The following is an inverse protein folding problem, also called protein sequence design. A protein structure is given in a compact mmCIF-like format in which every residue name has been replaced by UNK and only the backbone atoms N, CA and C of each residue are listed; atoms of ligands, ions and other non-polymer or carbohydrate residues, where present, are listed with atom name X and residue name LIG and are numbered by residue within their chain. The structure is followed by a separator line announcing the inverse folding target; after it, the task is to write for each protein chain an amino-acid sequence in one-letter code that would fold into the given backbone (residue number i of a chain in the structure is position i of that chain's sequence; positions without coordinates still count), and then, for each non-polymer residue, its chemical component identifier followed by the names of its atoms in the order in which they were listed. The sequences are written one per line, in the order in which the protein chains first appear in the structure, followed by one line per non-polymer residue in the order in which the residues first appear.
data_IF_703446754563
#
_entry.id   IF_703446754563
#
_cell.length_a   1.000
_cell.length_b   1.000
_cell.length_c   1.000
_cell.angle_alpha   90.00
_cell.angle_beta   90.00
_cell.angle_gamma   90.00
#
_symmetry.space_group_name_H-M   'P 1'
#
loop_
_entity.id
_entity.type
_entity.pdbx_description
1 polymer ?
#
# COMPACT_ATOMS: atom_id res chain seq x y z
N UNK A 1 12.22 9.83 -0.73
CA UNK A 1 13.21 10.12 0.18
C UNK A 1 13.84 10.76 0.03
N UNK A 2 14.06 11.53 0.60
CA UNK A 2 14.97 12.71 0.98
C UNK A 2 16.68 12.11 1.59
N UNK A 3 17.75 12.62 0.65
CA UNK A 3 18.85 11.88 1.23
C UNK A 3 19.57 12.95 1.36
N UNK A 4 19.89 13.16 2.79
CA UNK A 4 20.67 14.18 3.62
C UNK A 4 22.24 13.72 3.33
N UNK A 5 23.31 13.80 2.55
CA UNK A 5 24.55 13.18 2.77
C UNK A 5 25.15 13.42 3.44
N UNK A 6 25.25 14.78 3.96
CA UNK A 6 26.20 15.16 5.06
C UNK A 6 26.15 14.95 6.28
N UNK A 7 24.74 14.41 6.67
CA UNK A 7 24.59 13.88 7.68
C UNK A 7 24.18 12.31 7.88
N UNK A 8 24.71 11.90 6.97
CA UNK A 8 23.99 10.78 6.58
C UNK A 8 23.02 9.87 6.98
N UNK A 9 22.05 11.22 6.48
CA UNK A 9 20.56 10.49 7.02
C UNK A 9 19.50 10.56 6.07
N UNK A 10 18.59 9.71 6.16
CA UNK A 10 17.34 9.24 5.58
C UNK A 10 15.96 10.32 6.19
N UNK A 11 15.33 10.98 5.21
CA UNK A 11 13.88 11.70 5.48
C UNK A 11 12.95 10.86 4.59
N UNK A 12 11.87 10.26 5.55
CA UNK A 12 11.02 9.37 4.58
C UNK A 12 9.70 10.10 4.64
N UNK A 13 9.11 10.38 3.84
CA UNK A 13 7.39 10.56 3.53
C UNK A 13 7.05 9.21 2.80
N UNK A 14 5.89 8.94 3.90
CA UNK A 14 5.63 7.26 3.90
C UNK A 14 3.92 7.46 3.23
N UNK A 15 3.62 8.37 2.06
CA UNK A 15 2.48 8.08 1.13
C UNK A 15 1.81 6.56 0.99
N UNK A 16 0.99 7.25 -0.18
CA UNK A 16 0.29 6.09 -0.80
C UNK A 16 1.09 5.03 -1.55
N UNK A 17 0.78 4.26 -2.41
CA UNK A 17 0.94 3.35 -3.43
C UNK A 17 2.16 4.47 -4.50
N UNK A 18 0.79 4.92 -4.47
CA UNK A 18 1.49 6.20 -6.08
C UNK A 18 2.24 6.70 -6.32
N UNK A 19 2.25 7.39 -4.67
CA UNK A 19 3.23 8.99 -4.75
C UNK A 19 4.02 8.75 -3.40
N UNK A 20 5.41 8.68 -2.97
CA UNK A 20 5.93 8.70 -1.72
C UNK A 20 6.76 7.20 -1.79
N UNK A 21 6.91 7.28 -0.53
CA UNK A 21 8.11 6.36 0.07
C UNK A 21 7.58 4.65 -0.31
N UNK A 22 6.50 4.29 -0.11
CA UNK A 22 6.50 2.64 -0.03
C UNK A 22 6.51 2.16 -1.23
N UNK A 23 5.86 2.94 -2.22
CA UNK A 23 5.92 2.28 -3.56
C UNK A 23 7.19 2.37 -4.03
N UNK A 24 7.75 3.44 -4.06
CA UNK A 24 9.34 3.68 -4.42
C UNK A 24 10.34 2.82 -3.60
N UNK A 25 10.24 2.31 -2.06
CA UNK A 25 10.79 1.63 -1.51
C UNK A 25 10.58 -0.05 -2.31
N UNK A 26 9.36 -0.26 -2.65
CA UNK A 26 9.12 -0.99 -3.33
C UNK A 26 9.92 -1.70 -4.14
N UNK A 27 10.20 -0.86 -5.25
CA UNK A 27 10.95 -0.52 -6.52
C UNK A 27 12.15 -1.05 -5.92
N UNK A 28 12.68 -0.29 -4.87
CA UNK A 28 14.05 -0.35 -4.90
C UNK A 28 14.69 -1.70 -4.57
N UNK A 29 13.46 -2.18 -3.33
CA UNK A 29 13.67 -3.61 -2.77
C UNK A 29 14.31 -4.78 -3.97
N UNK A 30 12.80 -4.47 -4.76
CA UNK A 30 12.86 -6.08 -5.58
C UNK A 30 14.23 -5.17 -6.75
N UNK A 31 14.58 -3.90 -7.05
CA UNK A 31 16.30 -3.65 -7.63
C UNK A 31 17.12 -4.28 -7.33
N UNK A 32 17.21 -4.03 -5.86
CA UNK A 32 18.30 -4.59 -4.92
C UNK A 32 18.77 -6.07 -5.26
N UNK A 33 17.38 -6.81 -4.89
CA UNK A 33 17.31 -8.39 -4.76
C UNK A 33 17.64 -8.74 -6.46
N UNK A 34 17.18 -8.15 -7.04
CA UNK A 34 17.60 -8.64 -8.61
C UNK A 34 19.02 -8.27 -8.55
N UNK A 35 19.41 -7.31 -8.23
CA UNK A 35 20.89 -6.73 -8.46
C UNK A 35 21.78 -7.84 -7.04
N UNK A 36 21.33 -8.48 -6.63
CA UNK A 36 22.16 -9.16 -5.35
C UNK A 36 22.77 -8.49 -4.69
N UNK A 37 22.04 -6.82 -4.39
CA UNK A 37 22.49 -6.19 -3.26
C UNK A 37 22.16 -6.60 -2.02
N UNK A 38 23.06 -7.14 -0.95
CA UNK A 38 22.59 -7.38 0.44
C UNK A 38 22.17 -5.89 1.09
N UNK A 39 23.19 -5.24 0.71
CA UNK A 39 23.01 -3.78 1.79
C UNK A 39 21.68 -3.10 1.26
N UNK A 40 21.58 -2.66 -0.09
CA UNK A 40 20.98 -2.01 -0.18
C UNK A 40 19.59 -2.61 -0.22
N UNK A 41 18.83 -4.20 -0.01
CA UNK A 41 18.08 -4.37 0.17
C UNK A 41 17.42 -4.39 1.64
N UNK A 42 18.67 -4.15 2.78
CA UNK A 42 18.62 -4.29 3.94
C UNK A 42 17.99 -2.95 4.23
N UNK A 43 18.71 -1.92 3.68
CA UNK A 43 18.46 -0.25 3.54
C UNK A 43 16.92 0.28 3.26
N UNK A 44 16.59 -0.38 2.27
CA UNK A 44 15.43 -0.68 1.75
C UNK A 44 14.37 -0.60 2.90
N UNK A 45 14.28 -2.50 3.23
CA UNK A 45 13.39 -2.70 4.68
C UNK A 45 13.44 -1.66 5.64
N UNK A 46 14.62 -1.23 6.06
CA UNK A 46 14.46 -0.48 7.11
C UNK A 46 13.70 0.68 7.26
N UNK A 47 14.24 1.02 5.75
CA UNK A 47 13.24 2.75 5.72
C UNK A 47 12.09 2.56 5.65
N UNK A 48 11.49 1.57 5.44
CA UNK A 48 9.66 1.03 5.21
C UNK A 48 9.33 0.63 6.54
N UNK A 49 10.20 -0.05 7.28
CA UNK A 49 9.91 0.20 9.09
C UNK A 49 9.80 1.41 9.66
N UNK A 50 10.97 2.23 9.12
CA UNK A 50 11.59 3.60 10.03
C UNK A 50 9.90 4.10 9.56
N UNK A 51 9.51 4.08 8.09
CA UNK A 51 8.02 5.22 7.91
C UNK A 51 6.72 4.48 8.82
N UNK A 52 7.04 3.25 9.45
CA UNK A 52 5.98 2.98 9.91
C UNK A 52 6.04 3.37 11.58
N UNK A 53 6.74 3.79 12.07
CA UNK A 53 7.50 4.45 12.92
C UNK A 53 7.52 5.59 13.68
N UNK A 54 7.52 6.32 12.27
CA UNK A 54 6.87 7.39 12.26
C UNK A 54 5.32 7.91 12.84
N UNK A 55 4.53 6.84 12.55
CA UNK A 55 2.74 6.81 13.14
C UNK A 55 2.17 7.38 11.94
N UNK A 56 1.30 6.59 12.14
CA UNK A 56 0.11 7.20 10.62
C UNK A 56 -1.11 8.62 12.08
N UNK A 57 -0.76 9.81 11.78
CA UNK A 57 -1.39 10.49 12.47
C UNK A 57 -2.18 11.49 10.77
N UNK A 58 -3.77 10.84 11.20
CA UNK A 58 -4.31 11.37 10.28
C UNK A 58 -4.43 12.83 10.23
N UNK A 59 -4.66 13.70 9.33
CA UNK A 59 -4.92 13.29 7.91
C UNK A 59 -3.83 12.91 7.15
N UNK A 60 -2.61 12.40 6.90
CA UNK A 60 -1.33 12.58 6.56
C UNK A 60 -1.16 12.26 5.69
N UNK A 61 -1.51 10.69 5.49
CA UNK A 61 -0.61 9.78 4.92
C UNK A 61 -1.80 8.53 3.86
N UNK A 62 -2.79 8.67 4.20
CA UNK A 62 -4.15 7.49 3.14
C UNK A 62 -5.30 7.84 3.60
N UNK A 63 -6.26 8.02 2.42
CA UNK A 63 -7.18 8.92 1.55
C UNK A 63 -8.14 7.91 1.47
N UNK A 64 -8.81 7.19 2.33
CA UNK A 64 -9.76 6.30 2.48
C UNK A 64 -9.52 5.38 1.91
N UNK A 65 -10.83 4.14 1.13
CA UNK A 65 -10.59 2.59 1.24
C UNK A 65 -9.48 2.31 -0.16
N UNK A 66 -9.36 3.43 -1.14
CA UNK A 66 -8.77 2.84 -2.54
C UNK A 66 -7.45 2.37 -2.52
N UNK A 67 -7.02 1.59 -3.77
CA UNK A 67 -6.03 1.27 -4.09
C UNK A 67 -5.18 2.16 -4.09
N UNK A 68 -5.19 2.92 -4.94
CA UNK A 68 -3.98 4.51 -5.62
C UNK A 68 -3.70 5.03 -4.26
N UNK A 69 -4.72 5.85 -3.30
CA UNK A 69 -4.31 6.40 -2.06
C UNK A 69 -5.04 6.11 -1.38
N UNK A 70 -5.58 4.89 -0.91
CA UNK A 70 -5.56 4.07 0.08
C UNK A 70 -5.20 2.75 0.60
N UNK A 71 -6.24 2.35 1.95
CA UNK A 71 -5.78 1.10 2.45
C UNK A 71 -5.65 -0.20 1.35
N UNK A 72 -6.47 0.05 0.70
CA UNK A 72 -6.81 -1.42 0.06
C UNK A 72 -4.82 -1.63 -0.56
N UNK A 73 -4.91 -0.12 -1.71
CA UNK A 73 -3.37 -0.44 -1.89
C UNK A 73 -1.94 -0.46 -1.28
N UNK A 74 -1.99 -0.13 0.44
CA UNK A 74 -0.99 -0.37 1.01
C UNK A 74 -0.64 -1.45 1.62
N UNK A 75 -2.35 -2.07 2.14
CA UNK A 75 -2.42 -3.35 2.18
C UNK A 75 -1.64 -4.62 1.49
N UNK A 76 -2.18 -4.47 0.52
CA UNK A 76 -1.65 -5.84 -0.56
C UNK A 76 0.10 -5.44 -0.69
N UNK A 77 0.36 -4.00 -0.82
CA UNK A 77 1.86 -3.76 -0.53
C UNK A 77 2.91 -4.39 0.37
N UNK A 78 2.18 -4.07 1.63
CA UNK A 78 2.54 -4.59 3.04
C UNK A 78 2.96 -5.98 3.03
N UNK A 79 1.90 -6.99 2.50
CA UNK A 79 1.67 -8.05 2.52
C UNK A 79 2.36 -8.64 1.22
N UNK A 80 2.88 -7.98 0.31
CA UNK A 80 4.02 -8.30 -0.58
C UNK A 80 5.44 -8.06 0.55
N UNK A 81 5.91 -7.03 0.77
CA UNK A 81 6.92 -6.70 1.67
C UNK A 81 6.99 -8.42 2.49
N UNK A 82 5.66 -8.61 3.18
CA UNK A 82 5.99 -10.01 4.42
C UNK A 82 6.59 -11.37 3.27
N UNK A 83 5.96 -11.45 2.62
CA UNK A 83 5.90 -12.59 1.54
C UNK A 83 7.57 -12.60 1.45
N UNK A 84 7.91 -11.31 0.43
CA UNK A 84 9.54 -11.47 0.48
C UNK A 84 10.46 -11.42 1.13
N UNK A 85 10.35 -10.85 2.67
CA UNK A 85 11.31 -10.58 3.32
C UNK A 85 11.06 -11.56 4.57
N UNK A 86 9.67 -11.81 4.63
CA UNK A 86 9.50 -12.74 6.21
C UNK A 86 9.67 -12.56 7.33
N UNK A 87 9.32 -10.71 7.22
CA UNK A 87 9.09 -9.88 8.25
C UNK A 87 7.79 -9.36 8.84
N UNK A 88 7.65 -10.25 10.34
CA UNK A 88 6.33 -10.06 11.05
C UNK A 88 5.90 -8.62 10.69
N UNK A 89 6.27 -7.35 11.09
CA UNK A 89 5.81 -5.92 11.22
C UNK A 89 5.44 -5.99 9.93
N UNK A 90 5.34 -6.32 8.90
CA UNK A 90 5.00 -5.97 7.40
C UNK A 90 3.68 -6.65 7.73
N UNK A 91 3.35 -7.97 8.01
CA UNK A 91 2.32 -8.81 8.30
C UNK A 91 1.21 -7.77 9.42
N UNK A 92 1.61 -7.50 10.42
CA UNK A 92 0.65 -6.85 11.06
C UNK A 92 0.04 -5.45 10.63
N UNK A 93 1.08 -4.59 9.95
CA UNK A 93 0.84 -3.96 9.07
C UNK A 93 -0.30 -3.72 8.24
N UNK A 94 -0.72 -4.99 7.29
CA UNK A 94 -1.08 -5.25 6.47
C UNK A 94 -2.41 -5.56 7.03
N UNK A 95 -2.78 -6.53 8.08
CA UNK A 95 -3.84 -6.93 8.89
C UNK A 95 -4.40 -5.78 9.34
N UNK A 96 -3.72 -4.66 10.01
CA UNK A 96 -4.25 -3.37 10.64
C UNK A 96 -5.07 -2.59 9.33
N UNK A 97 -4.04 -2.23 8.05
CA UNK A 97 -4.61 -2.11 6.98
C UNK A 97 -6.58 -2.89 6.54
N UNK A 98 -6.29 -3.96 6.54
CA UNK A 98 -7.23 -4.74 6.32
C UNK A 98 -8.24 -4.28 6.83
N UNK A 99 -8.31 -4.61 8.15
CA UNK A 99 -9.43 -4.29 9.89
C UNK A 99 -9.85 -2.65 9.36
N UNK A 100 -9.30 -2.19 9.27
CA UNK A 100 -9.31 -0.44 8.99
C UNK A 100 -10.29 -0.25 7.92
N UNK A 101 -10.07 -1.13 6.85
CA UNK A 101 -10.74 -1.42 5.28
C UNK A 101 -12.08 -1.17 5.54
N UNK A 102 -12.12 -2.91 6.58
CA UNK A 102 -13.28 -3.42 6.76
C UNK A 102 -14.42 -2.58 7.49
N UNK A 103 -13.85 -1.64 8.33
CA UNK A 103 -14.66 -0.40 9.46
C UNK A 103 -14.94 0.37 8.26
N UNK A 104 -14.43 0.49 7.42
CA UNK A 104 -14.97 1.55 6.49
C UNK A 104 -16.12 1.50 5.50
N UNK A 105 -16.68 0.35 6.10
CA UNK A 105 -18.22 0.12 5.07
C UNK A 105 -19.22 1.11 5.94
N UNK A 106 -20.08 1.31 5.03
CA UNK A 106 -20.88 2.52 5.35
C UNK A 106 -22.41 1.66 4.92
N UNK A 107 -23.35 0.87 5.52
CA UNK A 107 -24.28 0.28 4.79
C UNK A 107 -25.11 1.71 4.04
N UNK A 108 -25.08 3.03 4.53
CA UNK A 108 -26.20 3.72 4.38
C UNK A 108 -25.18 4.67 3.04
N UNK A 109 -24.27 4.34 2.69
CA UNK A 109 -23.23 5.17 1.25
C UNK A 109 -23.49 4.59 -0.50
N UNK A 110 -23.98 5.51 -0.86
CA UNK A 110 -24.48 5.55 -2.32
C UNK A 110 -24.23 4.48 -3.45
N UNK A 111 -22.56 4.48 -2.93
CA UNK A 111 -21.57 3.57 -3.75
C UNK A 111 -21.00 2.06 -2.89
N UNK A 112 -22.23 1.73 -3.05
CA UNK A 112 -22.12 0.25 -2.05
C UNK A 112 -21.17 0.00 -0.71
N UNK A 113 -21.30 1.31 0.10
CA UNK A 113 -20.68 0.94 1.42
C UNK A 113 -19.20 1.24 1.46
N UNK A 114 -18.52 1.93 0.35
CA UNK A 114 -17.19 2.26 -0.06
C UNK A 114 -17.20 3.54 -0.66
N UNK A 115 -17.21 4.49 -0.16
CA UNK A 115 -17.13 5.87 -0.61
C UNK A 115 -15.35 6.14 -1.40
N UNK A 116 -15.32 6.51 -2.28
CA UNK A 116 -13.50 6.68 -2.62
C UNK A 116 -13.34 8.27 -2.02
N UNK A 117 -12.18 8.68 -2.40
CA UNK A 117 -11.52 10.02 -1.22
C UNK A 117 -11.35 10.89 -2.35
N UNK A 118 -10.47 10.60 -3.46
CA UNK A 118 -9.99 11.56 -4.53
C UNK A 118 -10.45 11.73 -6.00
N UNK A 119 -10.94 12.61 -6.50
CA UNK A 119 -11.71 12.99 -7.94
C UNK A 119 -13.06 12.40 -7.89
N UNK A 120 -13.42 12.38 -6.93
CA UNK A 120 -15.32 11.91 -6.94
C UNK A 120 -16.07 13.16 -7.38
N UNK A 121 -15.67 14.11 -8.00
CA UNK A 121 -16.79 14.88 -8.74
C UNK A 121 -17.51 13.66 -10.18
N UNK A 122 -16.28 13.13 -10.54
CA UNK A 122 -16.81 12.40 -11.00
C UNK A 122 -18.17 10.60 -10.70
N UNK A 123 -19.24 10.51 -10.85
CA UNK A 123 -19.53 9.36 -9.99
C UNK A 123 -19.09 7.98 -10.64
N UNK A 124 -18.35 8.33 -11.70
CA UNK A 124 -17.92 6.58 -12.41
C UNK A 124 -16.45 6.31 -11.52
N UNK A 125 -15.98 7.04 -11.12
CA UNK A 125 -14.82 7.30 -10.29
C UNK A 125 -14.89 6.55 -9.19
N UNK A 126 -15.89 6.44 -8.46
CA UNK A 126 -16.16 5.83 -7.34
C UNK A 126 -16.50 4.06 -7.89
N UNK A 127 -16.93 3.53 -8.91
CA UNK A 127 -17.17 2.26 -9.68
C UNK A 127 -15.56 1.88 -10.41
N UNK A 128 -14.64 2.87 -10.32
CA UNK A 128 -13.21 2.31 -10.84
C UNK A 128 -12.59 1.63 -9.87
N UNK A 129 -11.34 0.73 -10.61
CA UNK A 129 -10.27 -0.51 -10.74
C UNK A 129 -9.40 0.63 -9.47
N UNK A 130 -9.12 1.29 -9.38
CA UNK A 130 -7.67 2.60 -8.67
C UNK A 130 -8.46 3.24 -7.59
N UNK A 131 -9.66 3.67 -7.86
CA UNK A 131 -10.02 4.79 -6.71
C UNK A 131 -10.97 4.52 -6.09
N UNK A 132 -12.10 3.12 -6.73
CA UNK A 132 -13.71 3.23 -6.65
C UNK A 132 -13.82 1.61 -6.35
N UNK A 133 -14.99 1.06 -5.78
CA UNK A 133 -15.39 -0.13 -5.30
C UNK A 133 -14.75 -1.56 -6.08
N UNK A 134 -14.29 -1.16 -7.39
CA UNK A 134 -14.15 -2.79 -8.05
C UNK A 134 -12.73 -2.94 -7.55
N UNK A 135 -11.25 -1.72 -6.92
CA UNK A 135 -10.22 -2.28 -6.30
C UNK A 135 -10.27 -2.31 -5.47
N UNK A 136 -11.24 -1.74 -4.39
CA UNK A 136 -11.42 -2.11 -3.16
C UNK A 136 -11.96 -4.07 -2.83
N UNK A 137 -12.79 -4.20 -3.76
CA UNK A 137 -13.63 -5.32 -3.61
C UNK A 137 -12.40 -6.77 -4.06
N UNK A 138 -11.52 -6.24 -5.19
CA UNK A 138 -10.75 -6.99 -5.56
C UNK A 138 -9.49 -7.64 -4.54
N UNK A 139 -9.52 -6.53 -3.45
CA UNK A 139 -8.39 -6.47 -2.63
C UNK A 139 -8.88 -7.20 -1.06
N UNK A 140 -9.87 -6.87 -1.46
CA UNK A 140 -10.75 -7.45 -0.30
C UNK A 140 -10.71 -9.43 -0.37
N UNK A 141 -11.41 -9.99 -2.04
CA UNK A 141 -11.25 -11.08 -2.42
C UNK A 141 -10.09 -11.69 -2.18
N UNK A 142 -9.02 -10.83 -2.34
CA UNK A 142 -8.02 -11.89 -3.23
C UNK A 142 -7.22 -12.02 -0.92
N UNK A 143 -7.74 -11.83 -0.14
CA UNK A 143 -7.69 -12.56 1.16
C UNK A 143 -7.57 -13.98 0.92
N UNK A 144 -8.84 -13.90 0.34
CA UNK A 144 -9.12 -15.47 0.50
C UNK A 144 -9.01 -16.62 -0.73
N UNK A 145 -9.15 -15.65 -1.73
CA UNK A 145 -8.75 -15.88 -3.09
C UNK A 145 -7.09 -15.71 -3.98
N UNK A 146 -6.67 -17.01 -4.12
CA UNK A 146 -5.29 -16.70 -4.70
C UNK A 146 -5.40 -16.57 -6.44
N UNK A 147 -5.85 -17.16 -6.73
CA UNK A 147 -6.32 -16.86 -8.34
C UNK A 147 -6.94 -15.08 -8.34
N UNK A 148 -7.82 -14.37 -7.68
CA UNK A 148 -7.86 -13.08 -7.74
C UNK A 148 -6.62 -12.33 -7.38
N UNK A 149 -6.06 -12.65 -6.06
CA UNK A 149 -4.33 -12.11 -5.51
C UNK A 149 -3.88 -11.98 -6.91
N UNK A 150 -3.62 -12.66 -7.62
CA UNK A 150 -2.23 -13.06 -8.37
C UNK A 150 -2.99 -12.23 -10.30
N UNK A 151 -4.22 -12.08 -10.28
CA UNK A 151 -4.17 -11.03 -10.78
C UNK A 151 -4.46 -9.30 -10.67
N UNK A 152 -4.61 -9.40 -9.61
CA UNK A 152 -4.38 -8.12 -8.70
C UNK A 152 -2.92 -7.63 -8.75
N UNK A 153 -1.70 -8.95 -8.18
CA UNK A 153 0.03 -8.57 -8.05
C UNK A 153 0.29 -8.05 -9.60
N UNK A 154 -0.06 -8.58 -10.35
CA UNK A 154 -0.28 -8.41 -12.07
C UNK A 154 -0.57 -7.07 -12.11
N UNK A 155 -1.55 -6.52 -11.95
CA UNK A 155 -1.97 -4.93 -12.26
C UNK A 155 -0.88 -4.31 -11.31
N UNK A 156 -0.86 -4.15 -10.40
CA UNK A 156 -0.18 -3.46 -9.40
C UNK A 156 1.28 -3.89 -9.20
N UNK A 157 2.29 -3.75 -10.43
CA UNK A 157 3.64 -4.56 -10.23
C UNK A 157 4.40 -5.09 -9.02
N UNK A 158 3.27 -6.13 -8.21
CA UNK A 158 3.88 -6.89 -6.89
C UNK A 158 3.54 -7.90 -7.97
N UNK A 159 3.68 -8.47 -8.58
CA UNK A 159 3.97 -10.16 -9.37
C UNK A 159 5.61 -9.89 -9.38
N UNK A 160 5.53 -11.53 -9.09
CA UNK A 160 7.07 -12.03 -8.75
C UNK A 160 7.85 -11.58 -10.76
#
# INVERSE_FOLDING_TARGET
IIVNEDLGTYQVFPKHYCYGDYGTLYGLYRGYEYLKDEKGKKLALSLVLKSHDIGYEPPILVAGPSLLYGHSGLAMLFRRFHRHSGIEAFEQVYQAMLEHLIDCYDECDTFLGYKGYWNQSEKTTNYSFFEGILGIGLALMSVESEEVRLLFEEFFFLKD
#
